data_IF_504403372051
#
_entry.id   IF_504403372051
#
_cell.length_a   1.000
_cell.length_b   1.000
_cell.length_c   1.000
_cell.angle_alpha   90.00
_cell.angle_beta   90.00
_cell.angle_gamma   90.00
#
_symmetry.space_group_name_H-M   'P 1'
#
loop_
_entity.id
_entity.type
_entity.pdbx_description
1 polymer ?
#
# COMPACT_ATOMS: atom_id res chain seq x y z
N UNK A 1 -9.17 4.19 -7.40
CA UNK A 1 -9.79 2.59 -6.84
C UNK A 1 -10.73 2.12 -7.86
N UNK A 2 -11.80 3.30 -7.98
CA UNK A 2 -13.32 2.50 -8.68
C UNK A 2 -13.23 2.46 -10.09
N UNK A 3 -12.03 3.30 -10.78
CA UNK A 3 -11.97 3.03 -12.25
C UNK A 3 -11.15 2.07 -12.26
N UNK A 4 -9.84 1.39 -11.71
CA UNK A 4 -9.54 0.36 -11.77
C UNK A 4 -10.29 -0.87 -11.30
N UNK A 5 -11.28 -0.90 -10.97
CA UNK A 5 -12.40 -1.71 -10.23
C UNK A 5 -13.04 -1.99 -11.53
N UNK A 6 -13.50 -0.71 -12.27
CA UNK A 6 -13.95 -0.79 -13.51
C UNK A 6 -13.34 -1.62 -14.48
N UNK A 7 -12.31 -2.30 -14.66
CA UNK A 7 -11.28 -2.99 -15.86
C UNK A 7 -10.38 -1.79 -16.46
N UNK A 8 -10.44 -0.83 -16.30
CA UNK A 8 -9.33 0.27 -16.71
C UNK A 8 -7.97 -0.03 -16.20
N UNK A 9 -7.38 -0.35 -17.09
CA UNK A 9 -5.37 -0.46 -17.05
C UNK A 9 -4.69 1.11 -16.20
N UNK A 10 -5.24 0.68 -15.24
CA UNK A 10 -4.66 2.02 -14.14
C UNK A 10 -3.70 1.08 -12.80
N UNK A 11 -3.40 0.08 -12.89
CA UNK A 11 -2.64 -0.18 -11.70
C UNK A 11 -1.44 -0.80 -12.28
N UNK A 12 -0.45 -0.65 -11.49
CA UNK A 12 0.85 -0.73 -11.62
C UNK A 12 1.05 -2.14 -11.85
N UNK A 13 1.72 -2.55 -13.28
CA UNK A 13 1.80 -3.26 -13.81
C UNK A 13 0.54 -4.24 -14.02
N UNK A 14 -0.88 -3.73 -13.85
CA UNK A 14 -2.27 -4.07 -15.02
C UNK A 14 -1.81 -4.36 -16.15
N UNK A 15 -2.35 -5.06 -17.09
CA UNK A 15 -2.98 -5.46 -18.13
C UNK A 15 -4.32 -5.45 -18.56
N UNK A 16 -4.27 -6.06 -20.03
CA UNK A 16 -6.12 -6.48 -20.59
C UNK A 16 -5.78 -7.56 -19.99
N UNK A 17 -5.07 -8.27 -19.70
CA UNK A 17 -5.55 -9.40 -19.23
C UNK A 17 -5.55 -9.96 -17.47
N UNK A 18 -5.02 -8.75 -16.88
CA UNK A 18 -4.80 -8.61 -15.38
C UNK A 18 -5.38 -7.29 -14.79
N UNK A 19 -6.50 -6.87 -15.12
CA UNK A 19 -7.11 -5.48 -14.75
C UNK A 19 -7.99 -6.16 -13.55
N UNK A 20 -9.15 -4.23 -13.20
CA UNK A 20 -10.05 -5.50 -12.69
C UNK A 20 -10.13 -5.59 -11.45
N UNK A 21 -11.34 -6.70 -10.84
CA UNK A 21 -11.63 -7.38 -9.73
C UNK A 21 -10.74 -8.65 -10.14
N UNK A 22 -10.14 -9.39 -10.58
CA UNK A 22 -8.80 -10.26 -11.04
C UNK A 22 -7.76 -9.70 -10.47
N UNK A 23 -7.70 -8.49 -10.97
CA UNK A 23 -6.39 -7.83 -10.71
C UNK A 23 -6.41 -7.97 -8.80
N UNK A 24 -7.25 -7.05 -8.45
CA UNK A 24 -7.80 -6.33 -7.36
C UNK A 24 -7.53 -8.08 -6.32
N UNK A 25 -8.16 -9.15 -6.95
CA UNK A 25 -8.10 -10.09 -6.12
C UNK A 25 -6.80 -10.73 -5.78
N UNK A 26 -6.29 -10.91 -6.76
CA UNK A 26 -4.55 -11.46 -6.46
C UNK A 26 -3.43 -10.93 -5.21
N UNK A 27 -2.19 -10.85 -5.39
CA UNK A 27 -1.84 -10.80 -4.30
C UNK A 27 -0.98 -9.24 -3.92
N UNK A 28 -1.71 -8.94 -4.68
CA UNK A 28 -1.55 -7.06 -4.24
C UNK A 28 -3.08 -6.29 -3.68
N UNK A 29 -4.21 -7.07 -3.38
CA UNK A 29 -5.54 -6.90 -2.81
C UNK A 29 -5.42 -6.14 -1.56
N UNK A 30 -4.92 -6.79 -0.37
CA UNK A 30 -4.69 -6.11 0.49
C UNK A 30 -3.89 -4.92 0.75
N UNK A 31 -2.99 -4.84 -0.49
CA UNK A 31 -2.25 -3.04 -0.24
C UNK A 31 -3.23 -2.35 -1.19
N UNK A 32 -3.90 -2.76 -1.61
CA UNK A 32 -5.30 -1.93 -2.21
C UNK A 32 -6.04 -1.53 -1.17
N UNK A 33 -6.82 -2.50 -0.59
CA UNK A 33 -7.87 -2.03 1.13
C UNK A 33 -6.74 -0.87 1.71
N UNK A 34 -5.38 -1.56 2.06
CA UNK A 34 -4.36 -0.92 2.88
C UNK A 34 -4.20 0.66 2.26
N UNK A 35 -4.31 0.74 0.90
CA UNK A 35 -3.92 2.20 0.20
C UNK A 35 -5.45 2.84 0.48
N UNK A 36 -6.29 2.07 0.59
CA UNK A 36 -7.88 3.53 0.53
C UNK A 36 -8.20 3.58 1.78
N UNK A 37 -7.25 3.23 3.24
CA UNK A 37 -7.16 3.21 4.56
C UNK A 37 -6.25 4.42 5.15
N UNK A 38 -4.96 4.70 4.22
CA UNK A 38 -3.82 5.11 4.16
C UNK A 38 -4.30 6.77 3.67
N UNK A 39 -4.92 6.84 2.43
CA UNK A 39 -5.43 7.97 1.77
C UNK A 39 -6.08 8.70 2.76
N UNK A 40 -7.45 8.05 3.36
CA UNK A 40 -8.21 8.23 4.07
C UNK A 40 -7.42 8.84 6.12
N UNK A 41 -6.64 8.31 6.21
CA UNK A 41 -6.05 8.75 7.83
C UNK A 41 -4.52 9.56 7.26
N UNK A 42 -4.20 10.15 6.33
CA UNK A 42 -2.91 10.68 5.47
C UNK A 42 -3.79 12.07 5.47
N UNK A 43 -4.98 11.72 4.99
CA UNK A 43 -6.13 13.35 4.49
C UNK A 43 -6.51 13.87 6.25
N UNK A 44 -7.22 12.92 7.03
CA UNK A 44 -7.48 14.16 8.15
C UNK A 44 -5.88 14.26 8.98
N UNK A 45 -4.88 13.61 8.82
CA UNK A 45 -3.73 14.15 9.80
C UNK A 45 -3.53 15.31 8.92
N UNK A 46 -3.72 15.53 7.82
CA UNK A 46 -3.30 16.69 6.73
C UNK A 46 -4.19 18.03 7.53
N UNK A 47 -5.31 17.81 7.37
CA UNK A 47 -6.73 18.57 8.51
C UNK A 47 -6.06 18.82 9.61
N UNK A 48 -5.71 18.14 10.47
CA UNK A 48 -4.71 18.06 11.48
C UNK A 48 -3.24 18.89 11.57
N UNK A 49 -3.44 19.74 10.32
CA UNK A 49 -1.94 19.56 10.08
C UNK A 49 -0.54 19.45 10.75
N UNK A 50 -0.39 18.04 10.67
CA UNK A 50 0.64 17.64 10.78
C UNK A 50 1.71 17.25 9.73
N UNK A 51 0.85 18.13 8.62
CA UNK A 51 2.13 18.58 7.28
C UNK A 51 2.92 19.39 7.36
N UNK A 52 2.39 20.12 9.02
CA UNK A 52 3.11 21.78 9.53
C UNK A 52 4.66 21.09 9.92
N UNK A 53 4.50 19.80 10.29
CA UNK A 53 5.62 19.66 10.68
C UNK A 53 6.32 18.38 11.16
N UNK A 54 7.44 18.18 10.41
CA UNK A 54 8.47 17.34 9.46
C UNK A 54 8.41 15.83 10.55
N UNK A 55 8.52 16.24 12.09
CA UNK A 55 8.07 15.27 12.71
C UNK A 55 6.67 14.42 12.36
N UNK A 56 5.81 15.18 12.64
CA UNK A 56 4.35 14.79 12.59
C UNK A 56 4.06 14.40 11.20
N UNK A 57 4.69 14.85 10.46
CA UNK A 57 4.69 14.16 9.19
C UNK A 57 5.47 12.82 8.90
N UNK A 58 6.28 12.29 9.31
CA UNK A 58 7.42 11.45 9.40
C UNK A 58 6.36 10.62 10.38
N UNK A 59 5.96 11.05 11.28
CA UNK A 59 4.61 9.75 11.91
C UNK A 59 3.19 9.78 11.35
N UNK A 60 3.14 10.61 10.39
CA UNK A 60 1.66 10.62 9.90
C UNK A 60 1.89 9.31 8.53
N UNK A 61 3.07 9.62 7.75
CA UNK A 61 3.71 8.84 6.46
C UNK A 61 3.81 6.91 7.29
N UNK A 62 4.63 6.72 8.75
CA UNK A 62 5.06 6.10 9.02
C UNK A 62 3.66 5.27 9.32
N UNK A 63 2.26 5.94 9.91
CA UNK A 63 1.01 5.38 9.97
C UNK A 63 0.51 4.87 8.25
N UNK A 64 0.95 5.46 7.58
CA UNK A 64 0.45 5.63 6.27
C UNK A 64 0.71 4.14 5.87
N UNK A 65 2.20 3.89 5.83
CA UNK A 65 2.64 2.71 5.36
C UNK A 65 2.59 1.24 6.87
N UNK A 66 2.11 1.47 7.47
CA UNK A 66 1.75 0.40 8.69
C UNK A 66 0.01 0.15 8.12
N UNK A 67 -0.47 0.88 7.63
CA UNK A 67 -2.05 0.60 7.34
C UNK A 67 -1.72 0.24 5.50
N UNK A 68 -1.15 0.81 5.17
CA UNK A 68 -0.75 -0.18 3.55
C UNK A 68 0.08 -1.99 4.24
N UNK A 69 1.01 -1.94 4.75
CA UNK A 69 1.49 -3.06 4.96
C UNK A 69 0.83 -4.31 5.56
N UNK A 70 0.33 -4.12 6.53
CA UNK A 70 -0.47 -4.88 7.46
C UNK A 70 -1.17 -5.64 6.89
N UNK A 71 -2.68 -5.04 6.08
CA UNK A 71 -3.55 -5.84 5.56
C UNK A 71 -2.71 -6.39 3.90
N UNK A 72 -1.78 -5.46 3.27
CA UNK A 72 -1.24 -5.77 2.11
C UNK A 72 -0.79 -6.94 2.12
N UNK A 73 0.21 -7.69 3.74
CA UNK A 73 0.93 -9.06 3.89
C UNK A 73 0.32 -9.90 4.48
N UNK A 74 -0.83 -9.30 5.22
CA UNK A 74 -2.36 -10.90 5.93
C UNK A 74 -2.54 -11.15 4.56
N UNK A 75 -2.93 -10.52 3.84
CA UNK A 75 -3.44 -10.80 2.56
C UNK A 75 -2.85 -11.46 1.49
N UNK A 76 -1.73 -11.18 1.27
CA UNK A 76 -0.43 -12.03 0.60
C UNK A 76 -0.34 -13.16 0.99
N UNK A 77 -0.23 -13.45 2.41
CA UNK A 77 0.15 -14.82 2.79
C UNK A 77 -0.98 -15.53 3.08
N UNK A 78 -1.82 -15.28 2.46
CA UNK A 78 -3.08 -16.27 1.98
C UNK A 78 -2.97 -16.93 0.61
N UNK A 79 -2.21 -16.13 -0.35
CA UNK A 79 -2.76 -16.48 -1.39
C UNK A 79 -1.79 -17.78 -1.59
N UNK A 80 -2.33 -18.60 -2.70
CA UNK A 80 -2.27 -20.09 -2.83
C UNK A 80 -0.75 -20.33 -2.88
N UNK A 81 0.20 -19.38 -3.43
CA UNK A 81 1.81 -19.54 -4.07
C UNK A 81 2.59 -19.07 -2.81
N UNK A 82 2.19 -18.38 -1.27
CA UNK A 82 2.78 -17.58 -0.75
C UNK A 82 3.75 -19.06 0.23
N UNK A 83 4.64 -19.11 0.24
CA UNK A 83 5.54 -20.27 0.60
C UNK A 83 5.49 -20.58 2.49
N UNK A 84 5.77 -19.23 2.58
CA UNK A 84 6.04 -18.92 4.14
C UNK A 84 5.55 -17.05 4.34
N UNK A 85 5.95 -17.25 5.70
CA UNK A 85 5.45 -15.65 6.05
C UNK A 85 6.92 -15.04 5.72
N UNK A 86 8.12 -15.50 5.86
CA UNK A 86 9.39 -15.37 5.47
C UNK A 86 9.26 -14.84 4.12
N UNK A 87 9.20 -15.63 3.02
CA UNK A 87 8.49 -15.33 2.09
C UNK A 87 7.89 -14.12 1.54
N UNK A 88 6.75 -13.92 2.35
CA UNK A 88 5.65 -12.69 2.31
C UNK A 88 6.20 -11.73 2.73
N UNK A 89 7.44 -12.07 3.78
CA UNK A 89 8.32 -10.61 4.03
C UNK A 89 8.74 -10.16 2.92
N UNK A 90 9.91 -11.22 2.38
CA UNK A 90 10.42 -10.85 1.69
C UNK A 90 10.23 -10.65 0.41
N UNK A 91 8.94 -10.89 -0.36
CA UNK A 91 8.12 -10.53 -1.39
C UNK A 91 7.94 -9.27 -1.28
N UNK A 92 6.93 -8.90 -0.16
CA UNK A 92 5.60 -8.22 0.06
C UNK A 92 6.05 -6.94 0.89
N UNK A 93 7.41 -6.90 1.33
CA UNK A 93 7.94 -5.53 2.14
C UNK A 93 9.33 -5.20 1.88
N UNK A 94 9.97 -6.36 1.47
CA UNK A 94 11.86 -5.52 1.54
C UNK A 94 11.81 -4.87 0.33
N UNK A 95 11.58 -5.23 -0.68
CA UNK A 95 11.72 -4.53 -1.47
C UNK A 95 11.25 -3.02 -1.70
N UNK A 96 10.08 -2.96 -0.94
CA UNK A 96 9.47 -1.41 -1.15
C UNK A 96 9.97 -0.12 -0.30
N UNK A 97 10.78 -1.23 1.22
CA UNK A 97 11.05 -0.44 2.02
C UNK A 97 12.18 0.68 1.67
N UNK A 98 13.19 0.64 1.11
CA UNK A 98 14.20 1.59 0.36
C UNK A 98 13.32 2.68 -0.11
N UNK A 99 12.65 2.58 -1.56
CA UNK A 99 11.41 3.32 -1.57
C UNK A 99 10.96 4.07 -0.41
N UNK A 100 9.91 3.65 0.88
CA UNK A 100 9.66 4.47 1.52
C UNK A 100 10.29 5.15 2.51
N UNK A 101 11.64 4.57 2.95
CA UNK A 101 12.80 5.82 3.74
C UNK A 101 13.08 6.67 2.81
N UNK A 102 13.32 6.55 1.30
CA UNK A 102 13.58 7.28 0.56
C UNK A 102 11.94 8.92 0.32
N UNK A 103 10.84 8.18 0.39
CA UNK A 103 9.62 8.91 0.31
C UNK A 103 9.72 9.70 2.00
N UNK A 104 9.92 9.19 2.69
CA UNK A 104 9.69 9.95 4.57
C UNK A 104 10.86 10.70 4.13
N UNK A 105 12.44 10.65 3.89
CA UNK A 105 13.43 11.46 3.97
C UNK A 105 13.24 12.84 2.85
N UNK A 106 12.09 12.63 1.87
CA UNK A 106 11.82 13.94 0.89
C UNK A 106 10.60 14.44 1.26
N UNK A 107 9.38 13.68 1.99
CA UNK A 107 8.61 14.34 2.35
C UNK A 107 8.44 15.27 3.70
N UNK A 108 9.38 15.15 4.34
CA UNK A 108 9.84 15.64 5.91
C UNK A 108 10.92 16.49 5.72
#
# INVERSE_FOLDING_TARGET
MLIGTLGFDVFAGSSVEKNGLTYMMGGTGGYLLGYVLATLALGYFAEKGWDRSALKMAAAMLIGNALIYIPGLAWLNTMPYAESVAWTVEKGLTPFLIGDVLKLALAT
#
